data_IF_596333352191
#
_entry.id   IF_596333352191
#
_cell.length_a   1.000
_cell.length_b   1.000
_cell.length_c   1.000
_cell.angle_alpha   90.00
_cell.angle_beta   90.00
_cell.angle_gamma   90.00
#
_symmetry.space_group_name_H-M   'P 1'
#
loop_
_entity.id
_entity.type
_entity.pdbx_description
1 polymer ?
#
# COMPACT_ATOMS: atom_id res chain seq x y z
N UNK A 1 -21.53 3.53 19.26
CA UNK A 1 -22.05 2.97 17.92
C UNK A 1 -20.53 2.95 17.04
N UNK A 2 -19.94 2.26 16.63
CA UNK A 2 -19.29 2.73 15.59
C UNK A 2 -19.78 2.75 13.89
N UNK A 3 -18.95 4.31 13.85
CA UNK A 3 -19.89 5.05 12.70
C UNK A 3 -18.99 4.69 11.45
N UNK A 4 -18.06 4.86 11.34
CA UNK A 4 -16.60 3.79 10.39
C UNK A 4 -15.51 3.61 10.84
N UNK A 5 -14.95 2.97 10.31
CA UNK A 5 -13.50 2.31 10.61
C UNK A 5 -12.63 1.51 9.52
N UNK A 6 -12.02 0.91 9.49
CA UNK A 6 -10.75 0.52 8.52
C UNK A 6 -11.63 -0.56 7.40
N UNK A 7 -12.45 -1.64 8.42
CA UNK A 7 -13.46 -2.49 7.32
C UNK A 7 -14.53 -1.82 6.60
N UNK A 8 -15.11 -0.57 7.38
CA UNK A 8 -16.11 0.16 6.25
C UNK A 8 -15.54 0.85 5.46
N UNK A 9 -13.99 1.38 5.19
CA UNK A 9 -13.40 1.86 4.03
C UNK A 9 -12.65 0.60 2.89
N UNK A 10 -12.43 -0.45 3.68
CA UNK A 10 -12.10 -1.64 2.86
C UNK A 10 -13.31 -2.32 2.36
N UNK A 11 -14.89 -2.59 2.67
CA UNK A 11 -15.95 -2.56 2.20
C UNK A 11 -15.95 -1.96 0.81
N UNK A 12 -15.61 -0.31 0.98
CA UNK A 12 -16.19 0.70 0.16
C UNK A 12 -15.03 0.39 -1.46
N UNK A 13 -13.98 -0.28 -1.16
CA UNK A 13 -13.17 -0.33 -1.79
C UNK A 13 -14.11 -1.48 -2.58
N UNK A 14 -13.94 -2.43 -2.21
CA UNK A 14 -14.88 -4.03 -3.12
C UNK A 14 -16.11 -3.34 -3.74
N UNK A 15 -16.98 -2.40 -2.77
CA UNK A 15 -17.80 -2.31 -3.66
C UNK A 15 -18.38 -1.21 -4.92
N UNK A 16 -16.66 -0.15 -4.63
CA UNK A 16 -15.94 0.99 -5.73
C UNK A 16 -15.75 -0.56 -7.05
N UNK A 17 -15.06 -1.47 -6.62
CA UNK A 17 -14.27 -2.06 -7.99
C UNK A 17 -15.61 -3.48 -8.38
N UNK A 18 -16.40 -3.73 -8.26
CA UNK A 18 -17.42 -4.38 -8.04
C UNK A 18 -18.42 -3.31 -9.22
N UNK A 19 -18.84 -2.06 -8.90
CA UNK A 19 -19.48 -1.30 -9.62
C UNK A 19 -18.39 -1.31 -11.24
N UNK A 20 -17.67 -1.55 -11.24
CA UNK A 20 -16.65 -1.70 -12.41
C UNK A 20 -16.76 -2.78 -12.92
N UNK A 21 -17.49 -3.85 -12.34
CA UNK A 21 -17.67 -5.59 -12.90
C UNK A 21 -16.37 -5.81 -12.52
N UNK A 22 -15.31 -5.75 -11.89
CA UNK A 22 -14.30 -6.00 -11.55
C UNK A 22 -14.42 -7.36 -9.81
N UNK A 23 -13.63 -8.38 -9.91
CA UNK A 23 -14.11 -9.52 -9.53
C UNK A 23 -13.48 -8.62 -7.59
N UNK A 24 -13.66 -9.02 -6.52
CA UNK A 24 -13.46 -8.14 -5.65
C UNK A 24 -13.86 -8.75 -3.98
N UNK A 25 -12.81 -9.01 -3.43
CA UNK A 25 -13.36 -9.10 -1.70
C UNK A 25 -12.44 -8.83 -0.78
N UNK A 26 -12.71 -8.44 0.56
CA UNK A 26 -12.37 -8.28 1.56
C UNK A 26 -11.63 -9.27 2.28
N UNK A 27 -10.17 -9.41 2.42
CA UNK A 27 -9.19 -9.92 3.32
C UNK A 27 -9.58 -9.43 5.04
N UNK A 28 -10.30 -9.95 5.40
CA UNK A 28 -10.73 -10.18 7.02
C UNK A 28 -9.69 -10.06 8.00
N UNK A 29 -7.94 -10.67 7.56
CA UNK A 29 -7.07 -10.44 8.29
C UNK A 29 -6.77 -9.16 8.50
N UNK A 30 -6.81 -8.53 9.71
CA UNK A 30 -6.26 -6.73 10.39
C UNK A 30 -4.60 -7.01 9.60
N UNK A 31 -4.24 -6.46 8.86
CA UNK A 31 -2.59 -5.91 9.01
C UNK A 31 -2.05 -5.55 10.38
N UNK A 32 -1.54 -6.33 11.04
CA UNK A 32 -0.81 -5.89 12.38
C UNK A 32 0.64 -6.66 12.57
N UNK A 33 1.61 -5.82 13.30
CA UNK A 33 2.85 -6.52 13.11
C UNK A 33 3.33 -5.68 11.73
N UNK A 34 4.72 -6.24 11.71
CA UNK A 34 5.72 -5.79 11.23
C UNK A 34 5.50 -5.99 9.10
N UNK A 35 5.38 -5.04 8.98
CA UNK A 35 5.03 -4.58 7.20
C UNK A 35 5.24 -5.24 6.48
N UNK A 36 6.60 -6.24 6.56
CA UNK A 36 7.18 -7.53 6.05
C UNK A 36 6.55 -8.75 5.87
N UNK A 37 6.10 -8.60 7.55
CA UNK A 37 4.85 -9.67 7.71
C UNK A 37 3.91 -9.77 7.00
N UNK A 38 3.36 -8.75 7.57
CA UNK A 38 1.78 -8.05 7.05
C UNK A 38 1.62 -8.15 5.42
N UNK A 39 2.83 -7.80 4.43
CA UNK A 39 2.57 -7.15 3.10
C UNK A 39 2.74 -8.86 2.46
N UNK A 40 3.76 -10.32 3.33
CA UNK A 40 4.06 -11.48 2.69
C UNK A 40 2.70 -12.21 2.86
N UNK A 41 1.99 -11.91 3.98
CA UNK A 41 0.09 -13.07 4.33
C UNK A 41 -0.46 -12.53 3.10
N UNK A 42 -0.79 -10.77 2.89
CA UNK A 42 -1.52 -10.18 2.31
C UNK A 42 -1.34 -10.66 0.63
N UNK A 43 -0.14 -10.62 0.01
CA UNK A 43 0.52 -11.08 -1.04
C UNK A 43 -0.22 -12.63 -1.54
N UNK A 44 0.22 -13.31 -0.57
CA UNK A 44 -0.18 -15.16 -0.46
C UNK A 44 -1.87 -15.20 -0.61
N UNK A 45 -2.54 -14.66 0.08
CA UNK A 45 -4.06 -14.12 0.05
C UNK A 45 -4.84 -13.45 -0.93
N UNK A 46 -3.84 -13.20 -2.13
CA UNK A 46 -4.64 -12.81 -3.67
C UNK A 46 -5.02 -13.84 -4.28
N UNK A 47 -5.45 -13.23 -5.50
CA UNK A 47 -5.79 -13.52 -6.39
C UNK A 47 -6.55 -12.95 -7.50
N UNK A 48 -7.20 -13.89 -8.42
CA UNK A 48 -7.73 -13.00 -9.69
C UNK A 48 -8.82 -10.87 -9.28
N UNK A 49 -8.63 -10.33 -9.47
CA UNK A 49 -9.18 -9.33 -9.21
C UNK A 49 -8.92 -8.33 -8.16
N UNK A 50 -9.65 -7.39 -7.59
CA UNK A 50 -8.88 -7.03 -6.23
C UNK A 50 -9.18 -7.42 -4.49
N UNK A 51 -8.27 -7.72 -4.05
CA UNK A 51 -8.18 -8.12 -2.73
C UNK A 51 -7.90 -6.68 -1.69
N UNK A 52 -8.30 -6.28 -1.02
CA UNK A 52 -8.43 -5.29 -0.19
C UNK A 52 -8.10 -5.93 1.47
N UNK A 53 -7.06 -4.78 2.26
CA UNK A 53 -7.45 -5.11 3.39
C UNK A 53 -7.02 -3.79 4.04
N UNK A 54 -7.86 -3.99 5.63
CA UNK A 54 -7.28 -2.80 6.40
C UNK A 54 -6.45 -2.94 7.58
N UNK A 55 -5.44 -2.13 8.08
CA UNK A 55 -4.87 -2.00 9.20
C UNK A 55 -3.48 -1.25 9.66
N UNK A 56 -3.19 -1.13 10.63
CA UNK A 56 -2.23 -0.59 11.10
C UNK A 56 -0.66 -1.33 11.02
N UNK A 57 -0.05 -1.50 10.17
CA UNK A 57 1.45 -2.34 10.36
C UNK A 57 2.75 -1.34 11.00
N UNK A 58 3.71 -2.03 11.42
CA UNK A 58 4.63 -1.25 11.78
C UNK A 58 5.61 -1.28 10.98
N UNK A 59 6.25 -0.34 10.92
CA UNK A 59 8.27 -0.33 10.25
C UNK A 59 8.81 0.32 10.88
N UNK A 60 9.76 -0.54 11.28
CA UNK A 60 11.41 0.13 11.63
C UNK A 60 11.84 1.12 11.03
N UNK A 61 11.98 2.39 11.80
CA UNK A 61 12.58 3.67 10.95
C UNK A 61 13.76 3.74 11.83
N UNK A 62 15.31 2.94 11.08
CA UNK A 62 16.57 2.81 11.22
C UNK A 62 17.45 4.19 10.80
N UNK A 63 16.85 5.32 9.91
CA UNK A 63 17.53 6.21 9.35
C UNK A 63 16.45 7.15 9.17
N UNK A 64 16.41 8.35 8.55
CA UNK A 64 16.11 9.84 8.42
C UNK A 64 15.19 10.04 7.17
N UNK A 65 15.19 8.98 6.20
CA UNK A 65 14.49 8.92 4.91
C UNK A 65 13.44 9.63 4.91
N UNK A 66 12.94 9.75 3.80
CA UNK A 66 11.38 10.12 3.75
C UNK A 66 10.79 8.61 3.12
N UNK A 67 9.62 8.87 4.06
CA UNK A 67 8.55 7.51 4.26
C UNK A 67 8.01 7.40 5.08
N UNK A 68 6.91 6.41 5.05
CA UNK A 68 6.42 5.28 6.03
C UNK A 68 5.87 4.22 6.03
N UNK A 69 4.75 3.72 6.90
CA UNK A 69 4.44 1.93 6.57
C UNK A 69 4.05 1.71 5.23
N UNK A 70 3.49 2.84 4.68
CA UNK A 70 2.31 2.45 3.29
C UNK A 70 3.45 2.63 2.30
N UNK A 71 4.30 3.46 1.85
CA UNK A 71 5.59 3.85 0.98
C UNK A 71 6.42 2.77 1.61
N UNK A 72 7.28 2.05 2.24
CA UNK A 72 7.83 0.98 2.53
C UNK A 72 7.17 0.02 1.85
N UNK A 73 5.96 -0.63 2.44
CA UNK A 73 4.83 -1.76 2.09
C UNK A 73 5.32 -1.48 0.59
N UNK A 74 4.80 -0.83 -0.32
CA UNK A 74 4.60 -0.51 -1.51
C UNK A 74 5.88 -0.80 -2.43
N UNK A 75 7.34 -0.14 -2.13
CA UNK A 75 8.40 -0.38 -2.60
C UNK A 75 8.65 -1.95 -2.34
N UNK A 76 8.26 -2.50 -1.05
CA UNK A 76 8.84 -4.04 -1.59
C UNK A 76 7.85 -4.63 -2.37
N UNK A 77 6.59 -4.51 -2.18
CA UNK A 77 5.64 -4.96 -3.24
C UNK A 77 6.33 -4.99 -4.50
N UNK A 78 6.73 -3.64 -4.77
CA UNK A 78 7.44 -3.78 -6.17
C UNK A 78 8.36 -4.87 -6.72
N UNK A 79 9.12 -4.81 -5.62
CA UNK A 79 10.14 -6.30 -5.91
C UNK A 79 9.94 -7.59 -6.03
N UNK A 80 8.71 -7.57 -4.77
CA UNK A 80 7.75 -8.94 -5.94
C UNK A 80 6.71 -9.42 -6.46
N UNK A 81 6.36 -8.08 -7.11
CA UNK A 81 5.59 -7.85 -8.60
C UNK A 81 6.41 -7.59 -9.73
N UNK A 82 7.69 -7.65 -9.66
CA UNK A 82 8.45 -7.02 -10.61
C UNK A 82 7.91 -8.27 -11.87
N UNK A 83 8.16 -7.67 -12.96
CA UNK A 83 7.67 -8.47 -14.32
C UNK A 83 6.47 -9.30 -14.37
N UNK A 84 5.61 -8.94 -13.51
CA UNK A 84 3.90 -9.38 -13.80
C UNK A 84 3.23 -8.25 -13.81
N UNK A 85 1.97 -8.64 -13.87
CA UNK A 85 0.97 -7.86 -14.68
C UNK A 85 0.04 -6.88 -12.92
N UNK A 86 0.28 -7.43 -11.98
CA UNK A 86 -0.20 -7.30 -10.99
C UNK A 86 -0.03 -5.71 -10.58
N UNK A 87 -0.85 -5.00 -9.65
CA UNK A 87 -0.94 -4.00 -9.10
C UNK A 87 -1.24 -3.63 -7.90
N UNK A 88 -0.09 -3.12 -6.71
CA UNK A 88 -0.66 -2.81 -5.35
C UNK A 88 -0.51 -1.46 -5.06
N UNK A 89 -1.47 -0.85 -4.03
CA UNK A 89 -1.80 -0.02 -3.68
C UNK A 89 -1.42 0.29 -1.91
N UNK A 90 -1.01 0.81 -1.34
CA UNK A 90 -0.81 0.73 0.01
C UNK A 90 -0.87 2.42 0.22
N UNK A 91 -1.83 2.82 1.37
CA UNK A 91 -2.20 3.81 1.35
C UNK A 91 -2.95 4.33 2.85
N UNK A 92 -2.62 5.59 3.25
CA UNK A 92 -2.74 6.02 4.65
C UNK A 92 -4.57 6.60 4.86
N UNK A 93 -5.34 6.24 5.13
CA UNK A 93 -6.83 7.34 4.87
C UNK A 93 -6.94 8.53 5.45
N UNK A 94 -5.83 8.85 6.68
CA UNK A 94 -5.75 10.36 6.73
C UNK A 94 -4.77 11.12 5.90
N UNK A 95 -4.11 10.39 4.78
CA UNK A 95 -3.62 11.25 3.38
C UNK A 95 -1.83 11.21 4.09
N UNK A 96 -1.69 10.95 4.86
CA UNK A 96 -0.34 11.01 5.25
C UNK A 96 0.79 9.72 5.69
N UNK A 97 1.67 9.94 5.05
CA UNK A 97 2.54 7.92 5.58
C UNK A 97 3.96 8.81 6.45
N UNK A 98 3.83 8.60 7.16
CA UNK A 98 5.38 8.84 7.94
C UNK A 98 5.63 10.44 7.83
N UNK A 99 7.09 10.47 7.22
CA UNK A 99 7.57 11.84 6.87
C UNK A 99 7.26 12.90 5.33
N UNK A 100 6.90 11.94 4.82
CA UNK A 100 6.42 11.56 3.56
C UNK A 100 5.10 12.66 3.13
N UNK A 101 5.04 13.69 2.22
CA UNK A 101 4.28 14.76 1.56
C UNK A 101 2.82 13.58 1.01
N UNK A 102 3.33 12.28 1.12
CA UNK A 102 2.40 11.28 0.32
C UNK A 102 1.70 10.42 1.52
N UNK A 103 0.31 10.10 0.86
CA UNK A 103 -0.81 9.14 1.73
C UNK A 103 0.06 7.52 1.86
N UNK A 104 1.01 7.26 0.68
CA UNK A 104 1.56 6.25 0.19
C UNK A 104 1.71 5.93 -1.05
N UNK A 105 1.36 4.73 -2.04
CA UNK A 105 1.86 4.53 -3.21
C UNK A 105 0.94 3.64 -3.72
N UNK A 106 1.02 3.53 -5.33
CA UNK A 106 0.44 2.32 -6.56
C UNK A 106 1.39 2.30 -7.09
N UNK A 107 2.35 0.79 -7.15
CA UNK A 107 3.28 0.16 -7.61
C UNK A 107 2.42 -0.88 -8.66
N UNK A 108 3.65 -1.05 -9.51
CA UNK A 108 2.98 -2.30 -10.54
C UNK A 108 4.29 -3.17 -11.27
N UNK A 109 4.51 -4.32 -11.48
CA UNK A 109 5.48 -4.97 -11.93
C UNK A 109 6.54 -3.92 -13.00
N UNK A 110 6.35 -3.08 -13.42
CA UNK A 110 7.43 -2.37 -13.80
C UNK A 110 7.89 -1.12 -13.14
N UNK A 111 7.52 -0.56 -11.83
CA UNK A 111 8.05 0.22 -11.15
C UNK A 111 9.64 -0.11 -10.45
N UNK A 112 10.18 -0.94 -10.80
CA UNK A 112 11.89 -1.33 -10.17
C UNK A 112 12.33 -1.14 -11.66
N UNK A 113 11.97 -1.41 -12.60
CA UNK A 113 12.31 -1.29 -13.80
C UNK A 113 12.10 0.05 -13.97
N UNK A 114 12.23 0.91 -14.08
CA UNK A 114 11.54 2.53 -13.89
C UNK A 114 12.83 3.37 -12.96
N UNK A 115 12.75 2.54 -11.71
CA UNK A 115 13.48 3.21 -10.84
C UNK A 115 14.96 2.82 -10.65
N UNK A 116 15.18 1.75 -10.84
CA UNK A 116 16.82 0.54 -10.43
C UNK A 116 16.44 0.25 -9.45
N UNK A 117 17.61 -0.04 -8.95
CA UNK A 117 17.84 -0.56 -7.22
C UNK A 117 17.35 0.54 -5.93
N UNK A 118 16.48 -0.65 -5.94
CA UNK A 118 15.44 -0.21 -4.51
C UNK A 118 16.22 -0.48 -3.00
N UNK A 119 17.16 -1.10 -2.62
CA UNK A 119 18.14 -1.58 -1.89
C UNK A 119 18.28 -0.24 -1.02
N UNK A 120 18.97 0.55 -1.43
CA UNK A 120 19.64 1.81 -0.62
C UNK A 120 18.53 2.51 -0.42
N UNK A 121 16.97 2.75 -1.03
CA UNK A 121 16.03 3.32 -0.68
C UNK A 121 15.37 2.74 0.25
N UNK A 122 15.27 1.44 0.64
CA UNK A 122 14.93 0.54 1.39
C UNK A 122 15.96 0.37 3.12
N UNK A 123 17.18 0.17 2.76
CA UNK A 123 18.42 0.72 3.77
C UNK A 123 18.08 1.69 4.50
N UNK A 124 17.70 2.84 3.84
CA UNK A 124 17.48 4.49 4.10
C UNK A 124 16.63 4.98 4.86
N UNK A 125 15.18 4.21 4.89
CA UNK A 125 14.38 4.50 4.97
C UNK A 125 13.34 5.32 4.51
N UNK A 126 13.70 5.61 3.02
CA UNK A 126 13.46 6.55 2.11
C UNK A 126 12.71 6.59 0.58
N UNK A 127 11.53 4.89 1.31
CA UNK A 127 11.34 4.46 -0.08
C UNK A 127 9.75 5.72 -0.68
N UNK A 128 9.57 7.22 0.44
CA UNK A 128 8.67 7.74 -0.61
C UNK A 128 9.41 8.44 -1.65
N UNK A 129 10.90 9.09 -1.75
CA UNK A 129 11.67 9.54 -2.83
C UNK A 129 11.90 8.75 -3.82
N UNK A 130 12.08 7.46 -3.87
CA UNK A 130 12.26 6.27 -4.59
C UNK A 130 10.84 6.47 -5.45
N UNK A 131 9.76 6.88 -4.89
CA UNK A 131 8.69 5.96 -5.20
C UNK A 131 7.70 7.56 -6.11
N UNK A 132 8.68 8.63 -5.64
CA UNK A 132 8.16 10.18 -6.09
C UNK A 132 8.89 10.14 -7.54
N UNK A 133 10.02 9.71 -7.21
CA UNK A 133 10.96 9.75 -8.63
C UNK A 133 10.73 8.17 -10.01
N UNK A 134 9.61 7.64 -9.31
CA UNK A 134 9.11 6.76 -10.43
C UNK A 134 8.00 6.96 -10.60
N UNK A 135 7.21 7.93 -9.68
CA UNK A 135 5.89 8.70 -10.34
C UNK A 135 4.58 8.20 -9.93
N UNK A 136 5.08 7.28 -8.75
CA UNK A 136 3.89 5.61 -7.89
C UNK A 136 3.60 6.68 -6.57
N UNK A 137 3.85 7.34 -6.19
CA UNK A 137 3.39 8.59 -5.14
C UNK A 137 1.92 8.83 -5.22
N UNK A 138 1.04 8.27 -4.29
CA UNK A 138 -0.08 8.67 -3.85
C UNK A 138 -0.26 9.84 -3.07
N UNK A 139 -0.67 11.42 -3.94
CA UNK A 139 -1.06 12.12 -2.94
C UNK A 139 -2.49 13.00 -2.79
N UNK A 140 -3.13 12.57 -1.79
CA UNK A 140 -4.50 13.26 -1.44
C UNK A 140 -4.46 14.88 -0.56
N UNK A 141 -3.57 14.66 -0.27
CA UNK A 141 -3.91 15.89 0.97
C UNK A 141 -3.91 15.34 2.17
N UNK A 142 -4.37 15.82 3.41
CA UNK A 142 -5.27 15.75 4.67
C UNK A 142 -6.27 15.77 4.28
N UNK A 143 -7.27 14.44 4.69
CA UNK A 143 -8.49 13.71 3.71
C UNK A 143 -9.46 14.50 5.34
N UNK A 144 -9.12 14.80 6.24
CA UNK A 144 -9.49 15.27 7.52
C UNK A 144 -10.08 14.11 7.97
N UNK A 145 -10.34 12.88 8.12
CA UNK A 145 -10.67 11.23 8.50
C UNK A 145 -9.35 10.32 8.83
N UNK A 146 -9.28 9.26 9.96
CA UNK A 146 -8.33 8.39 10.25
C UNK A 146 -9.20 7.13 10.52
N UNK A 147 -9.21 6.36 9.52
CA UNK A 147 -9.30 4.74 9.72
C UNK A 147 -8.85 3.42 9.17
N UNK A 148 -7.49 3.89 9.78
CA UNK A 148 -6.29 3.67 9.29
C UNK A 148 -5.91 3.28 8.07
N UNK A 149 -4.27 2.35 7.37
CA UNK A 149 -4.04 1.98 6.06
C UNK A 149 -5.64 1.22 5.63
N UNK A 150 -5.11 1.38 4.00
CA UNK A 150 -5.53 0.42 3.08
C UNK A 150 -4.75 -0.36 2.31
N UNK A 151 -4.51 -1.47 2.00
CA UNK A 151 -3.55 -2.45 1.39
C UNK A 151 -4.65 -2.95 0.01
N UNK A 152 -4.28 -2.25 -1.35
CA UNK A 152 -5.17 -2.91 -2.23
C UNK A 152 -4.34 -4.03 -3.59
N UNK A 153 -4.37 -5.23 -3.85
CA UNK A 153 -3.94 -5.64 -4.88
C UNK A 153 -4.89 -6.10 -6.15
N UNK A 154 -4.48 -6.05 -7.24
CA UNK A 154 -4.96 -6.15 -8.30
C UNK A 154 -4.18 -7.07 -8.96
N UNK A 155 -4.53 -8.05 -9.62
CA UNK A 155 -4.40 -9.19 -10.58
C UNK A 155 -5.36 -9.86 -11.38
N UNK A 156 -4.77 -9.90 -12.65
CA UNK A 156 -5.50 -10.10 -13.87
C UNK A 156 -6.35 -11.39 -13.62
#
# INVERSE_FOLDING_TARGET
>A
TVLADGRTAAEAVVGAARAEGVEARVNSTWLDGSVEDCLRSFLRRGGPGVTVAAGEPDVKVEAPGLGGRNSHAALLAAIELAGSEAIFAAFATDGVDGRSEGAGAIVDGSTVERGGDPEPSLSRCDSAAYLEATGDLIRTGPTGTNVADLWVLWQP
#
